data_IF_441029994076
#
_entry.id   IF_441029994076
#
_cell.length_a   1.000
_cell.length_b   1.000
_cell.length_c   1.000
_cell.angle_alpha   90.00
_cell.angle_beta   90.00
_cell.angle_gamma   90.00
#
_symmetry.space_group_name_H-M   'P 1'
#
loop_
_entity.id
_entity.type
_entity.pdbx_description
1 polymer ?
#
# COMPACT_ATOMS: atom_id res chain seq x y z
N UNK A 1 9.44 8.43 -27.15
CA UNK A 1 8.10 8.53 -25.84
C UNK A 1 7.81 6.88 -26.42
N UNK A 2 8.00 6.45 -24.90
CA UNK A 2 7.66 4.93 -24.83
C UNK A 2 5.97 5.58 -24.90
N UNK A 3 5.01 4.96 -25.22
CA UNK A 3 3.23 4.65 -25.36
C UNK A 3 3.32 4.69 -23.85
N UNK A 4 2.44 5.47 -23.18
CA UNK A 4 1.92 4.80 -21.88
C UNK A 4 1.30 3.23 -21.37
N UNK A 5 0.92 2.84 -22.82
CA UNK A 5 0.75 1.59 -22.65
C UNK A 5 1.43 0.34 -22.97
N UNK A 6 2.86 0.23 -22.75
CA UNK A 6 3.64 -0.78 -22.64
C UNK A 6 4.38 -0.77 -21.10
N UNK A 7 3.75 -0.39 -19.93
CA UNK A 7 4.56 -0.35 -18.61
C UNK A 7 3.97 -1.61 -17.78
N UNK A 8 5.09 -2.60 -18.10
CA UNK A 8 4.94 -3.71 -17.26
C UNK A 8 5.71 -3.04 -15.59
N UNK A 9 4.67 -3.24 -14.89
CA UNK A 9 5.10 -3.54 -13.70
C UNK A 9 6.27 -4.45 -13.21
N UNK A 10 7.21 -4.12 -12.88
CA UNK A 10 8.74 -5.16 -12.61
C UNK A 10 9.47 -4.66 -11.34
N UNK A 11 9.67 -5.85 -10.76
CA UNK A 11 9.67 -5.41 -9.22
C UNK A 11 11.76 -5.94 -9.26
N UNK A 12 12.09 -5.78 -10.69
CA UNK A 12 13.21 -6.21 -10.82
C UNK A 12 14.34 -4.80 -10.06
N UNK A 13 14.19 -3.53 -10.43
CA UNK A 13 14.18 -2.27 -9.84
C UNK A 13 14.46 -2.16 -8.64
N UNK A 14 13.27 -2.36 -7.68
CA UNK A 14 13.09 -2.83 -6.75
C UNK A 14 13.74 -3.60 -5.37
N UNK A 15 14.71 -4.85 -6.68
CA UNK A 15 15.39 -6.32 -5.76
C UNK A 15 16.76 -5.79 -6.43
N UNK A 16 17.09 -4.78 -7.02
CA UNK A 16 18.46 -4.61 -7.61
C UNK A 16 18.65 -3.54 -6.27
N UNK A 17 19.80 -4.34 -5.11
CA UNK A 17 20.40 -3.70 -4.24
C UNK A 17 21.27 -3.03 -4.38
N UNK A 18 21.85 -2.15 -5.15
CA UNK A 18 22.93 -1.17 -5.91
C UNK A 18 22.46 -0.34 -6.12
N UNK A 19 21.05 0.06 -6.13
CA UNK A 19 20.24 1.72 -6.70
C UNK A 19 20.05 2.20 -5.74
N UNK A 20 20.68 3.23 -5.37
CA UNK A 20 19.75 4.46 -4.70
C UNK A 20 18.54 4.61 -4.96
N UNK A 21 17.27 4.63 -4.15
CA UNK A 21 15.77 4.90 -4.47
C UNK A 21 15.81 6.39 -5.16
N UNK A 22 15.15 6.77 -6.03
CA UNK A 22 15.43 7.98 -6.85
C UNK A 22 13.63 8.67 -6.74
N UNK A 23 14.04 9.83 -7.79
CA UNK A 23 12.70 10.50 -7.53
C UNK A 23 11.38 10.12 -8.17
N UNK A 24 12.35 9.84 -9.75
CA UNK A 24 11.77 9.17 -10.23
C UNK A 24 11.31 7.28 -10.48
N UNK A 25 11.67 6.97 -9.43
CA UNK A 25 11.32 5.72 -8.76
C UNK A 25 9.93 5.69 -7.86
N UNK A 26 10.11 6.94 -7.13
CA UNK A 26 8.58 7.32 -6.17
C UNK A 26 7.79 7.79 -7.01
N UNK A 27 7.90 8.22 -8.25
CA UNK A 27 6.68 8.62 -9.17
C UNK A 27 6.36 7.93 -10.09
N UNK A 28 7.25 6.79 -10.15
CA UNK A 28 6.79 5.58 -10.96
C UNK A 28 5.74 4.58 -10.03
N UNK A 29 5.97 4.42 -8.43
CA UNK A 29 5.23 3.94 -7.76
C UNK A 29 3.83 4.96 -7.62
N UNK A 30 3.69 6.21 -7.43
CA UNK A 30 2.66 6.76 -7.20
C UNK A 30 1.62 6.77 -8.57
N UNK A 31 2.08 7.16 -9.79
CA UNK A 31 1.40 6.73 -11.06
C UNK A 31 0.90 5.65 -11.24
N UNK A 32 1.30 4.51 -10.37
CA UNK A 32 0.86 3.37 -10.03
C UNK A 32 -0.43 3.19 -9.27
N UNK A 33 -0.33 3.38 -8.18
CA UNK A 33 -1.58 3.94 -7.34
C UNK A 33 -2.69 4.66 -7.73
N UNK A 34 -2.12 5.87 -8.96
CA UNK A 34 -3.55 6.67 -9.54
C UNK A 34 -3.99 5.96 -10.59
N UNK A 35 -3.24 4.85 -11.10
CA UNK A 35 -3.65 4.77 -12.39
C UNK A 35 -4.27 3.06 -12.17
N UNK A 36 -4.65 3.13 -10.93
CA UNK A 36 -5.21 1.31 -10.54
C UNK A 36 -6.46 1.87 -9.19
N UNK A 37 -6.71 3.21 -8.83
CA UNK A 37 -7.45 3.63 -7.60
C UNK A 37 -8.57 2.51 -7.25
N UNK A 38 -9.27 2.43 -8.15
CA UNK A 38 -10.39 1.00 -7.67
C UNK A 38 -9.89 -0.32 -7.04
N UNK A 39 -8.57 -0.13 -7.24
CA UNK A 39 -8.08 -1.58 -6.01
C UNK A 39 -7.03 -0.88 -5.23
N UNK A 40 -6.65 -0.01 -5.08
CA UNK A 40 -5.98 0.79 -3.53
C UNK A 40 -7.12 1.55 -2.95
N UNK A 41 -7.05 1.08 -1.66
CA UNK A 41 -7.69 1.76 -0.47
C UNK A 41 -7.77 3.20 -0.56
N UNK A 42 -9.09 3.81 -0.07
CA UNK A 42 -8.97 5.10 -0.39
C UNK A 42 -7.86 5.46 0.97
N UNK A 43 -7.80 4.91 2.36
CA UNK A 43 -6.71 5.64 3.44
C UNK A 43 -5.38 5.52 2.54
N UNK A 44 -5.02 4.79 1.68
CA UNK A 44 -3.83 4.46 0.95
C UNK A 44 -3.31 5.66 -0.10
N UNK A 45 -5.00 6.15 -0.38
CA UNK A 45 -4.70 6.79 -1.67
C UNK A 45 -4.57 8.10 -1.16
N UNK A 46 -4.81 8.34 0.46
CA UNK A 46 -5.15 9.76 1.16
C UNK A 46 -3.90 10.31 1.67
N UNK A 47 -2.65 8.47 2.05
CA UNK A 47 -1.48 8.91 2.56
C UNK A 47 -0.55 9.84 1.59
N UNK A 48 -0.71 9.61 0.40
CA UNK A 48 -0.04 9.82 -0.90
C UNK A 48 -0.43 10.98 -1.57
N UNK A 49 -2.04 11.49 -1.13
CA UNK A 49 -2.80 12.28 -1.66
C UNK A 49 -2.02 14.17 -1.89
N UNK A 50 -1.84 14.47 -2.44
CA UNK A 50 -1.46 16.10 -2.74
C UNK A 50 0.12 16.19 -2.44
N UNK A 51 1.17 14.92 -2.19
CA UNK A 51 2.83 15.43 -1.98
C UNK A 51 3.25 16.48 -3.00
N UNK A 52 3.63 17.74 -2.02
CA UNK A 52 4.41 18.34 -2.55
C UNK A 52 6.12 17.75 -2.92
N UNK A 53 6.43 18.42 -4.16
CA UNK A 53 7.89 17.77 -4.36
C UNK A 53 8.82 18.03 -3.43
N UNK A 54 9.12 18.86 -2.44
CA UNK A 54 9.67 19.28 -1.79
C UNK A 54 9.54 17.65 -0.64
N UNK A 55 7.98 17.16 0.24
CA UNK A 55 7.52 15.92 0.58
C UNK A 55 8.25 14.79 0.30
N UNK A 56 8.28 15.32 -1.37
CA UNK A 56 8.66 13.60 -2.36
C UNK A 56 9.77 13.34 -2.48
N UNK A 57 10.70 14.82 -2.15
CA UNK A 57 12.16 14.43 -2.38
C UNK A 57 12.55 14.14 -0.92
N UNK A 58 12.06 14.25 0.44
CA UNK A 58 12.53 13.99 1.83
C UNK A 58 12.09 12.66 2.32
N UNK A 59 10.85 12.16 1.23
CA UNK A 59 10.77 10.82 1.47
C UNK A 59 12.08 9.69 0.70
N UNK A 60 12.29 10.29 -0.41
CA UNK A 60 13.22 9.61 -1.35
C UNK A 60 14.89 9.63 -0.37
N UNK A 61 15.09 10.92 0.09
CA UNK A 61 16.39 10.91 1.34
C UNK A 61 16.01 9.98 2.48
N UNK A 62 14.70 9.78 3.26
CA UNK A 62 14.66 9.32 4.52
C UNK A 62 15.00 7.46 4.05
N UNK A 63 14.31 7.47 2.86
CA UNK A 63 14.29 5.54 2.88
C UNK A 63 15.98 5.29 2.19
N UNK A 64 16.57 6.24 1.10
CA UNK A 64 18.02 6.31 1.15
C UNK A 64 19.24 6.14 2.51
N UNK A 65 18.52 6.98 3.29
CA UNK A 65 19.66 7.40 5.01
C UNK A 65 18.64 5.69 5.21
N UNK A 66 17.74 5.18 5.47
CA UNK A 66 17.49 4.27 6.28
C UNK A 66 18.45 2.38 5.29
N UNK A 67 18.39 2.88 4.39
CA UNK A 67 19.48 1.77 3.38
C UNK A 67 21.00 1.88 3.72
N UNK A 68 21.37 3.29 3.76
CA UNK A 68 22.45 3.11 4.43
C UNK A 68 22.90 2.77 5.84
N UNK A 69 21.96 2.78 6.21
CA UNK A 69 22.38 2.78 7.88
C UNK A 69 22.22 3.65 8.60
N UNK A 70 22.47 4.69 8.27
CA UNK A 70 22.42 6.17 9.33
C UNK A 70 21.31 5.88 9.89
N UNK A 71 20.19 5.60 9.82
CA UNK A 71 18.73 5.55 10.17
C UNK A 71 18.55 4.03 11.02
N UNK A 72 18.49 3.92 11.80
CA UNK A 72 17.79 2.67 12.95
C UNK A 72 16.64 3.00 12.78
N UNK A 73 15.75 2.30 11.77
CA UNK A 73 13.60 2.39 11.92
C UNK A 73 13.78 1.68 13.44
N UNK A 74 13.12 2.47 14.26
CA UNK A 74 12.69 1.79 15.04
C UNK A 74 11.64 0.36 14.85
N UNK A 75 12.11 -0.29 15.70
CA UNK A 75 10.87 -1.72 15.57
C UNK A 75 9.70 -1.86 16.41
N UNK A 76 9.39 -0.74 16.24
CA UNK A 76 7.98 -0.03 16.96
C UNK A 76 7.06 0.79 15.72
N UNK A 77 5.90 0.46 15.92
CA UNK A 77 4.93 1.44 14.72
C UNK A 77 4.44 2.57 15.05
N UNK A 78 4.14 3.09 16.59
CA UNK A 78 4.06 4.50 16.66
C UNK A 78 5.41 5.12 16.54
N UNK A 79 6.68 4.52 17.20
CA UNK A 79 8.31 5.49 16.48
C UNK A 79 8.59 5.74 14.96
N UNK A 80 8.05 4.57 14.81
CA UNK A 80 7.85 4.50 13.12
C UNK A 80 6.71 5.98 12.35
N UNK A 81 5.96 6.03 13.36
CA UNK A 81 4.90 7.47 12.51
C UNK A 81 5.52 8.74 13.04
N UNK A 82 5.91 8.82 14.43
CA UNK A 82 6.69 9.75 15.18
C UNK A 82 7.63 10.11 14.17
N UNK A 83 8.64 9.05 14.07
CA UNK A 83 9.54 9.49 12.86
C UNK A 83 9.64 9.79 11.80
N UNK A 84 8.35 9.50 11.26
CA UNK A 84 7.56 10.18 9.56
C UNK A 84 7.18 11.31 9.86
N UNK A 85 5.94 11.44 10.83
CA UNK A 85 5.75 12.79 10.88
C UNK A 85 6.83 14.24 11.35
N UNK A 86 7.89 13.54 12.15
CA UNK A 86 9.26 14.52 12.30
C UNK A 86 9.83 15.30 11.02
N UNK A 87 10.24 14.26 10.01
CA UNK A 87 10.97 14.11 9.04
C UNK A 87 10.48 15.11 7.76
N UNK A 88 9.06 14.40 7.46
CA UNK A 88 8.06 14.65 6.47
C UNK A 88 6.71 15.15 7.05
N UNK A 89 6.49 16.12 7.40
CA UNK A 89 5.33 16.68 8.58
C UNK A 89 3.89 16.10 7.56
N UNK A 90 3.93 16.66 6.39
CA UNK A 90 2.94 16.81 5.49
C UNK A 90 2.45 15.03 4.89
N UNK A 91 3.37 14.35 4.90
CA UNK A 91 3.32 13.01 5.22
C UNK A 91 2.63 12.57 6.61
N UNK A 92 2.96 12.48 7.62
CA UNK A 92 2.57 12.68 8.61
C UNK A 92 1.41 12.92 8.96
N UNK A 93 0.74 14.40 8.47
CA UNK A 93 -0.83 14.91 8.58
C UNK A 93 -1.52 14.11 7.47
N UNK A 94 -1.35 13.23 6.71
CA UNK A 94 -1.98 12.68 5.62
C UNK A 94 -2.47 11.27 6.49
N UNK A 95 -0.87 10.25 6.83
CA UNK A 95 -1.57 9.34 7.61
C UNK A 95 -1.87 9.37 8.98
N UNK A 96 -2.02 10.41 9.35
CA UNK A 96 -3.35 11.15 10.63
C UNK A 96 -4.75 10.44 10.25
N UNK A 97 -5.07 11.38 8.93
CA UNK A 97 -6.02 11.24 8.33
C UNK A 97 -6.56 9.96 7.93
N UNK A 98 -5.42 9.16 6.94
CA UNK A 98 -5.85 8.14 6.50
C UNK A 98 -6.27 7.11 7.67
N UNK A 99 -5.72 7.40 9.14
CA UNK A 99 -5.70 6.38 10.22
C UNK A 99 -7.02 6.56 11.16
N UNK A 100 -7.69 8.09 11.20
CA UNK A 100 -8.98 8.61 11.26
C UNK A 100 -10.13 7.80 10.13
N UNK A 101 -9.70 7.67 9.00
CA UNK A 101 -10.72 7.38 8.26
C UNK A 101 -10.82 5.93 8.36
N UNK A 102 -9.89 4.92 8.46
CA UNK A 102 -9.71 3.48 8.54
C UNK A 102 -10.28 3.15 9.96
N UNK A 103 -10.33 3.96 10.93
CA UNK A 103 -11.28 3.62 11.99
C UNK A 103 -12.45 4.14 11.99
N UNK A 104 -13.04 5.30 11.49
CA UNK A 104 -14.28 4.88 11.15
C UNK A 104 -14.90 3.84 10.18
N UNK A 105 -13.83 3.62 9.39
CA UNK A 105 -14.56 2.65 8.43
C UNK A 105 -14.53 1.13 9.26
N UNK A 106 -13.26 0.87 10.19
CA UNK A 106 -13.48 -0.42 11.32
C UNK A 106 -14.98 -0.21 12.02
N UNK A 107 -15.06 0.95 12.75
CA UNK A 107 -16.30 1.20 13.25
C UNK A 107 -17.91 0.32 12.67
N UNK A 108 -17.54 0.94 11.12
CA UNK A 108 -18.96 -0.25 10.37
C UNK A 108 -19.27 -1.30 9.85
N UNK A 109 -17.97 -2.21 10.44
CA UNK A 109 -17.74 -3.29 10.39
C UNK A 109 -18.53 -4.29 11.39
N UNK A 110 -19.24 -5.38 10.56
CA UNK A 110 -19.72 -6.52 12.03
C UNK A 110 -18.59 -6.72 12.85
N UNK A 111 -19.11 -7.13 14.30
CA UNK A 111 -18.04 -7.85 15.18
C UNK A 111 -17.05 -9.03 14.63
N UNK A 112 -17.69 -10.01 14.09
CA UNK A 112 -17.12 -10.93 13.50
C UNK A 112 -15.93 -10.03 12.64
N UNK A 113 -16.08 -9.51 11.68
CA UNK A 113 -15.26 -8.77 10.44
C UNK A 113 -14.15 -7.62 11.32
N UNK A 114 -14.71 -7.07 12.53
CA UNK A 114 -13.90 -6.51 13.45
C UNK A 114 -12.80 -7.27 14.45
N UNK A 115 -13.01 -8.83 14.54
CA UNK A 115 -12.27 -9.33 14.51
C UNK A 115 -11.25 -10.22 14.20
N UNK A 116 -11.66 -10.37 12.96
CA UNK A 116 -10.60 -10.40 12.09
C UNK A 116 -9.78 -9.25 11.68
N UNK A 117 -10.70 -8.32 11.61
CA UNK A 117 -9.50 -7.22 11.01
C UNK A 117 -8.26 -6.66 12.26
N UNK A 118 -8.63 -6.74 13.06
CA UNK A 118 -7.82 -6.67 14.54
C UNK A 118 -6.70 -7.87 14.57
N UNK A 119 -6.84 -8.64 14.19
CA UNK A 119 -5.85 -10.01 14.02
C UNK A 119 -5.07 -9.68 13.12
N UNK A 120 -5.23 -8.98 11.91
CA UNK A 120 -5.03 -8.98 11.06
C UNK A 120 -3.49 -7.55 11.48
N UNK A 121 -4.54 -6.55 11.77
CA UNK A 121 -3.36 -5.20 12.15
C UNK A 121 -2.50 -5.64 13.30
N UNK A 122 -2.91 -6.31 14.04
CA UNK A 122 -1.38 -6.92 15.26
C UNK A 122 -0.66 -7.60 14.18
N UNK A 123 -1.15 -8.33 13.36
CA UNK A 123 0.13 -9.04 12.48
C UNK A 123 1.30 -8.22 11.58
N UNK A 124 0.30 -6.95 11.57
CA UNK A 124 1.12 -6.05 10.50
C UNK A 124 2.09 -5.49 11.01
N UNK A 125 1.88 -4.91 12.04
CA UNK A 125 2.68 -4.55 13.19
C UNK A 125 4.00 -5.33 14.11
N UNK A 126 3.02 -7.12 13.79
CA UNK A 126 4.20 -8.08 14.65
C UNK A 126 5.29 -7.98 12.94
N UNK A 127 4.82 -7.60 11.91
CA UNK A 127 5.90 -8.15 10.95
C UNK A 127 6.65 -7.00 10.88
N UNK A 128 6.47 -5.87 10.58
CA UNK A 128 7.40 -4.42 10.43
C UNK A 128 8.24 -4.48 11.51
N UNK A 129 7.73 -4.95 12.70
CA UNK A 129 8.81 -4.68 14.19
C UNK A 129 10.29 -5.66 14.22
N UNK A 130 10.09 -6.87 13.19
CA UNK A 130 11.31 -8.20 12.93
C UNK A 130 12.35 -7.22 12.43
N UNK A 131 13.96 -7.84 12.96
CA UNK A 131 14.86 -7.59 12.26
C UNK A 131 15.02 -6.98 10.77
N UNK A 132 15.43 -6.22 10.41
CA UNK A 132 15.54 -5.78 9.27
C UNK A 132 16.12 -7.00 7.90
N UNK A 133 16.58 -7.56 8.49
CA UNK A 133 17.19 -8.89 7.75
C UNK A 133 16.06 -9.88 7.66
N UNK A 134 15.48 -10.18 8.45
CA UNK A 134 13.84 -10.66 8.35
C UNK A 134 12.83 -10.27 7.64
N UNK A 135 13.12 -8.97 7.91
CA UNK A 135 11.97 -8.38 7.17
C UNK A 135 10.91 -8.45 5.55
N UNK A 136 11.91 -8.37 4.70
CA UNK A 136 11.41 -8.98 3.40
C UNK A 136 10.31 -10.10 3.59
N UNK A 137 11.08 -11.21 4.16
CA UNK A 137 10.82 -12.46 4.21
C UNK A 137 9.17 -12.59 4.86
N UNK A 138 8.98 -11.87 6.19
CA UNK A 138 7.95 -11.82 6.94
C UNK A 138 6.93 -11.14 6.71
N UNK A 139 7.32 -9.97 5.56
CA UNK A 139 5.97 -9.51 4.74
C UNK A 139 5.87 -10.07 3.46
N UNK A 140 6.28 -11.07 3.28
CA UNK A 140 5.75 -12.36 2.09
C UNK A 140 5.33 -13.16 2.52
N UNK A 141 5.57 -13.45 3.77
CA UNK A 141 4.41 -14.22 4.58
C UNK A 141 3.34 -13.84 5.18
N UNK A 142 3.32 -13.03 5.55
CA UNK A 142 2.38 -11.80 6.12
C UNK A 142 0.64 -12.13 4.77
N UNK A 143 1.88 -11.60 3.42
CA UNK A 143 0.59 -11.36 2.19
C UNK A 143 0.09 -12.66 1.97
N UNK A 144 0.87 -13.60 1.89
CA UNK A 144 0.97 -14.97 1.51
C UNK A 144 -0.91 -15.75 2.49
N UNK A 145 -0.50 -15.49 3.60
CA UNK A 145 -0.90 -15.69 4.83
C UNK A 145 -2.43 -15.08 5.03
N UNK A 146 -2.47 -13.82 4.83
CA UNK A 146 -3.31 -12.96 4.65
C UNK A 146 -4.44 -12.90 3.06
N UNK A 147 -3.89 -13.28 1.93
CA UNK A 147 -4.84 -13.56 1.01
C UNK A 147 -5.64 -15.37 1.19
N UNK A 148 -4.46 -16.14 1.67
CA UNK A 148 -5.32 -17.35 2.06
C UNK A 148 -6.14 -17.50 3.12
N UNK A 149 -6.03 -16.87 4.14
CA UNK A 149 -7.45 -16.37 4.98
C UNK A 149 -8.52 -15.78 4.46
N UNK A 150 -7.96 -14.53 3.65
CA UNK A 150 -9.40 -14.00 3.00
C UNK A 150 -9.86 -15.02 2.17
N UNK A 151 -9.61 -15.99 1.08
CA UNK A 151 -10.06 -16.95 0.19
C UNK A 151 -10.87 -17.82 0.94
N UNK A 152 -10.47 -18.22 2.77
CA UNK A 152 -11.41 -19.03 3.41
C UNK A 152 -12.55 -18.22 3.90
N UNK A 153 -12.46 -16.95 4.47
CA UNK A 153 -13.42 -16.45 4.91
C UNK A 153 -14.81 -16.51 4.94
N UNK A 154 -15.85 -16.42 5.84
CA UNK A 154 -17.00 -16.27 5.41
C UNK A 154 -17.42 -15.31 4.61
N UNK A 155 -18.63 -15.70 3.79
CA UNK A 155 -18.92 -14.72 2.48
C UNK A 155 -19.43 -13.38 3.60
N UNK A 156 -19.89 -13.32 4.75
CA UNK A 156 -20.22 -11.91 5.74
C UNK A 156 -19.02 -11.08 5.55
N UNK A 157 -17.74 -12.01 6.12
CA UNK A 157 -16.66 -11.08 5.90
C UNK A 157 -16.84 -10.43 4.80
N UNK A 158 -16.45 -11.16 3.59
CA UNK A 158 -16.47 -10.23 2.41
C UNK A 158 -17.55 -9.07 1.87
N UNK A 159 -18.31 -9.86 1.91
CA UNK A 159 -19.70 -8.50 2.41
C UNK A 159 -19.26 -7.12 2.83
N UNK A 160 -18.47 -7.79 3.95
CA UNK A 160 -17.84 -6.27 5.24
C UNK A 160 -17.27 -5.87 4.42
N UNK A 161 -16.06 -6.79 3.66
CA UNK A 161 -14.68 -5.89 3.28
C UNK A 161 -15.41 -5.16 1.92
N UNK A 162 -16.51 -5.55 0.75
CA UNK A 162 -16.75 -5.09 -0.20
C UNK A 162 -17.94 -3.89 -0.08
N UNK A 163 -18.67 -3.91 1.00
CA UNK A 163 -19.28 -2.39 1.20
C UNK A 163 -18.07 -1.35 1.83
N UNK A 164 -17.46 -1.57 2.67
CA UNK A 164 -16.85 -0.70 3.67
C UNK A 164 -15.34 -0.12 3.09
N UNK A 165 -14.78 -1.09 2.20
CA UNK A 165 -13.43 -1.24 1.11
C UNK A 165 -13.81 -1.48 -0.18
N UNK A 166 -14.30 -1.09 -1.05
CA UNK A 166 -14.83 -1.97 -2.14
C UNK A 166 -13.55 -1.98 -3.25
N UNK A 167 -12.61 -1.04 -3.14
CA UNK A 167 -11.03 -0.54 -3.75
C UNK A 167 -10.44 -2.26 -3.45
N UNK A 168 -10.24 -2.65 -2.04
CA UNK A 168 -9.39 -3.56 -1.43
C UNK A 168 -10.34 -5.15 -1.63
N UNK A 169 -11.38 -5.48 -1.86
CA UNK A 169 -12.30 -6.25 -2.25
C UNK A 169 -11.92 -6.30 -3.45
N UNK A 170 -11.73 -5.56 -4.44
CA UNK A 170 -11.57 -5.31 -5.98
C UNK A 170 -10.34 -6.39 -6.28
N UNK A 171 -8.80 -5.46 -5.17
CA UNK A 171 -7.83 -6.48 -5.33
C UNK A 171 -7.52 -7.49 -4.51
N UNK A 172 -8.40 -7.89 -3.47
CA UNK A 172 -7.93 -9.21 -3.28
C UNK A 172 -8.72 -10.38 -3.84
N UNK A 173 -10.14 -9.57 -4.91
CA UNK A 173 -10.80 -10.78 -5.26
C UNK A 173 -10.54 -11.15 -7.08
N UNK A 174 -9.16 -10.03 -7.38
CA UNK A 174 -8.04 -10.24 -8.42
C UNK A 174 -7.12 -11.10 -8.93
N UNK A 175 -7.09 -11.71 -9.79
CA UNK A 175 -6.04 -12.73 -10.51
C UNK A 175 -4.42 -12.33 -9.83
N UNK A 176 -4.68 -10.51 -9.98
CA UNK A 176 -3.27 -10.47 -9.54
C UNK A 176 -2.36 -10.61 -7.54
N UNK A 177 -3.75 -10.55 -7.23
CA UNK A 177 -3.58 -10.40 -5.75
C UNK A 177 -3.41 -12.05 -5.36
N UNK A 178 -4.05 -13.22 -6.38
CA UNK A 178 -3.87 -14.44 -6.79
C UNK A 178 -2.36 -15.00 -6.70
N UNK A 179 -1.86 -14.45 -8.27
CA UNK A 179 -0.95 -14.65 -8.37
C UNK A 179 0.29 -13.98 -7.64
N UNK A 180 0.39 -12.84 -6.72
CA UNK A 180 0.70 -11.81 -5.71
C UNK A 180 1.29 -12.66 -4.88
N UNK A 181 0.02 -12.81 -4.06
CA UNK A 181 -0.12 -13.80 -2.89
C UNK A 181 1.05 -15.35 -3.00
N UNK A 182 0.54 -16.28 -3.92
CA UNK A 182 1.51 -17.27 -4.39
C UNK A 182 2.85 -17.19 -4.69
N UNK A 183 3.75 -15.95 -5.71
CA UNK A 183 4.86 -15.41 -5.00
C UNK A 183 5.51 -15.33 -3.65
N UNK A 184 4.75 -14.24 -3.24
CA UNK A 184 5.19 -13.88 -1.65
C UNK A 184 4.87 -15.39 -1.01
N UNK A 185 4.57 -16.29 -1.37
CA UNK A 185 4.85 -17.65 -0.37
C UNK A 185 6.47 -18.15 -1.26
N UNK A 186 6.25 -18.18 -2.34
CA UNK A 186 7.45 -19.04 -2.78
C UNK A 186 7.86 -18.14 -2.47
N UNK A 187 9.08 -16.42 -2.44
CA UNK A 187 10.27 -15.95 -1.74
C UNK A 187 10.04 -16.48 -0.03
N UNK A 188 8.84 -16.36 0.32
CA UNK A 188 8.88 -17.10 2.28
C UNK A 188 9.22 -18.26 2.11
N UNK A 189 9.02 -19.04 1.56
CA UNK A 189 9.67 -20.44 1.66
C UNK A 189 11.44 -20.75 1.19
N UNK A 190 11.42 -19.82 -0.09
CA UNK A 190 12.51 -20.21 -0.81
C UNK A 190 13.67 -19.07 -0.02
N UNK A 191 13.55 -18.49 0.13
CA UNK A 191 14.69 -17.03 0.86
C UNK A 191 15.00 -16.16 0.18
N UNK A 192 16.12 -15.50 0.44
CA UNK A 192 16.84 -14.63 -0.28
C UNK A 192 17.65 -14.79 -2.19
N UNK A 193 17.46 -16.22 -1.84
CA UNK A 193 18.03 -17.27 -2.56
C UNK A 193 17.65 -17.45 -4.05
N UNK A 194 16.23 -17.22 -3.58
CA UNK A 194 15.48 -17.95 -5.11
C UNK A 194 15.83 -16.55 -6.34
N UNK A 195 15.64 -16.97 -7.48
CA UNK A 195 15.54 -16.28 -8.60
C UNK A 195 14.09 -15.72 -8.31
N UNK A 196 14.89 -13.94 -8.95
CA UNK A 196 13.04 -13.48 -8.92
C UNK A 196 12.74 -13.38 -10.02
N UNK A 197 12.86 -13.98 -11.73
CA UNK A 197 12.50 -14.27 -12.32
C UNK A 197 11.36 -15.49 -12.27
N UNK A 198 11.64 -16.39 -11.28
CA UNK A 198 10.84 -17.32 -10.62
C UNK A 198 9.49 -16.63 -9.85
N UNK A 199 9.33 -15.25 -9.09
CA UNK A 199 8.38 -14.68 -8.21
C UNK A 199 7.90 -13.91 -9.08
N UNK A 200 7.24 -13.99 -10.78
CA UNK A 200 6.41 -13.16 -11.24
C UNK A 200 5.16 -12.93 -10.78
N UNK A 201 4.18 -12.00 -9.95
CA UNK A 201 3.14 -11.87 -10.18
C UNK A 201 2.91 -11.15 -11.47
N UNK A 202 3.03 -11.55 -12.46
CA UNK A 202 2.75 -10.83 -13.63
C UNK A 202 1.18 -11.29 -13.76
N UNK A 203 0.43 -10.21 -13.69
CA UNK A 203 -1.19 -9.78 -14.22
C UNK A 203 -1.37 -8.95 -15.57
N UNK A 204 -2.55 -9.55 -16.03
CA UNK A 204 -2.70 -9.05 -17.79
C UNK A 204 -2.55 -7.50 -17.62
N UNK A 205 -2.18 -6.63 -18.48
CA UNK A 205 -2.15 -4.77 -18.16
C UNK A 205 -2.96 -5.02 -19.74
N UNK A 206 -3.85 -3.79 -19.76
CA UNK A 206 -4.02 -3.55 -18.55
C UNK A 206 -5.18 -4.41 -17.54
N UNK A 207 -5.25 -4.49 -16.44
CA UNK A 207 -6.05 -5.58 -15.20
C UNK A 207 -7.38 -5.43 -15.87
N UNK A 208 -7.58 -6.39 -15.75
CA UNK A 208 -9.54 -6.78 -15.54
C UNK A 208 -10.16 -5.77 -14.96
N UNK A 209 -11.76 -5.53 -15.58
CA UNK A 209 -12.47 -4.49 -14.75
C UNK A 209 -12.86 -5.15 -13.81
N UNK A 210 -12.54 -4.39 -12.36
CA UNK A 210 -13.19 -4.22 -11.48
C UNK A 210 -14.52 -4.94 -11.15
N UNK A 211 -14.60 -5.77 -9.90
CA UNK A 211 -15.64 -6.55 -9.30
C UNK A 211 -17.01 -5.27 -9.23
N UNK A 212 -16.25 -4.35 -8.52
CA UNK A 212 -17.29 -3.44 -8.33
C UNK A 212 -16.82 -1.83 -8.73
N UNK A 213 -17.29 -1.54 -9.53
CA UNK A 213 -17.57 0.22 -10.26
C UNK A 213 -17.52 0.92 -9.04
N UNK A 214 -16.29 1.66 -9.04
CA UNK A 214 -16.33 2.73 -8.01
C UNK A 214 -16.76 3.52 -8.84
N UNK A 215 -17.66 4.64 -8.61
CA UNK A 215 -17.65 5.96 -9.23
C UNK A 215 -17.22 7.57 -8.12
N UNK A 216 -16.27 7.64 -8.86
CA UNK A 216 -15.85 8.67 -8.96
C UNK A 216 -16.44 10.18 -8.58
N UNK A 217 -17.78 10.25 -7.28
CA UNK A 217 -17.96 11.76 -7.23
C UNK A 217 -17.54 12.55 -5.88
N UNK A 218 -16.71 11.56 -4.80
CA UNK A 218 -15.91 12.26 -3.69
C UNK A 218 -14.79 12.13 -3.64
N UNK A 219 -13.74 12.53 -4.91
CA UNK A 219 -12.57 13.37 -4.61
C UNK A 219 -13.21 14.90 -4.29
N UNK A 220 -13.24 15.60 -2.92
CA UNK A 220 -14.03 16.50 -3.05
C UNK A 220 -13.13 17.44 -3.18
N UNK A 221 -13.46 18.24 -4.34
CA UNK A 221 -12.64 19.63 -4.76
C UNK A 221 -13.35 20.88 -3.08
N UNK A 222 -11.85 20.51 -3.08
CA UNK A 222 -11.74 22.23 -2.29
C UNK A 222 -12.04 23.31 -3.02
N UNK A 223 -13.05 23.51 -4.13
CA UNK A 223 -13.83 24.84 -4.53
C UNK A 223 -14.88 25.41 -4.14
N UNK A 224 -14.84 25.37 -2.99
CA UNK A 224 -15.71 26.31 -1.92
C UNK A 224 -14.67 26.83 -0.93
N UNK A 225 -13.57 28.09 -1.35
CA UNK A 225 -13.23 29.58 -1.28
C UNK A 225 -14.24 29.98 -2.42
N UNK A 226 -15.75 30.34 -1.89
CA UNK A 226 -16.51 31.37 -2.64
C UNK A 226 -15.79 32.93 -1.93
N UNK A 227 -14.67 33.64 -2.49
CA UNK A 227 -14.49 35.04 -2.58
C UNK A 227 -14.76 35.70 -3.55
N UNK A 228 -15.76 36.12 -4.21
CA UNK A 228 -16.14 37.05 -4.20
C UNK A 228 -15.49 38.60 -3.97
N UNK A 229 -14.40 38.94 -4.37
CA UNK A 229 -14.07 40.08 -4.06
C UNK A 229 -13.72 41.03 -5.38
N UNK A 230 -15.37 41.87 -5.56
CA UNK A 230 -15.73 42.53 -7.01
C UNK A 230 -16.71 43.69 -5.97
N UNK A 231 -15.81 44.54 -4.94
CA UNK A 231 -16.13 46.13 -4.96
C UNK A 231 -15.21 46.39 -3.80
#
# INVERSE_FOLDING_TARGET
MQDPMDRRISLDKLLDTKTSFTRAALDYYLDILDDYEDYVPKEIQEVFDDLTDSTKNEMVAAVNDIEAGKIKIPNNAQKIVDYIAKRTPQLGDNIDRAMDDLMDNVNKLRPETKTAFNKWWSRVFETVSVPRELLANRIARLIADFKAAYDKASQAIKDDVRKVWPEAYNLLESDFADRFAAAAKKFADGGLTMDIHVLSADADYPPKAPKVKINDRQRHFNDELGLDFDA
#
